data_IF_711865595847
#
_entry.id   IF_711865595847
#
_cell.length_a   1.000
_cell.length_b   1.000
_cell.length_c   1.000
_cell.angle_alpha   90.00
_cell.angle_beta   90.00
_cell.angle_gamma   90.00
#
_symmetry.space_group_name_H-M   'P 1'
#
loop_
_entity.id
_entity.type
_entity.pdbx_description
1 polymer ?
#
# COMPACT_ATOMS: atom_id res chain seq x y z
N UNK A 1 -2.25 -14.30 -26.51
CA UNK A 1 -2.33 -15.28 -25.55
C UNK A 1 -3.75 -15.82 -25.08
N UNK A 2 -3.79 -16.78 -24.90
CA UNK A 2 -4.62 -17.47 -25.15
C UNK A 2 -5.86 -17.27 -24.48
N UNK A 3 -7.15 -17.13 -24.91
CA UNK A 3 -8.75 -17.04 -24.20
C UNK A 3 -9.06 -17.91 -23.16
N UNK A 4 -8.26 -19.24 -22.60
CA UNK A 4 -8.54 -19.90 -21.86
C UNK A 4 -7.58 -19.15 -20.72
N UNK A 5 -7.05 -18.45 -20.55
CA UNK A 5 -6.36 -17.98 -19.09
C UNK A 5 -7.29 -17.10 -18.05
N UNK A 6 -8.70 -16.24 -18.84
CA UNK A 6 -9.55 -15.30 -18.42
C UNK A 6 -10.95 -16.58 -17.74
N UNK A 7 -11.16 -17.33 -17.54
CA UNK A 7 -11.82 -18.15 -17.29
C UNK A 7 -11.74 -18.58 -15.46
N UNK A 8 -12.69 -17.81 -14.63
CA UNK A 8 -13.00 -18.70 -13.01
C UNK A 8 -13.42 -19.92 -13.07
N UNK A 9 -12.06 -20.85 -13.30
CA UNK A 9 -12.48 -22.14 -13.01
C UNK A 9 -12.63 -22.74 -11.34
N UNK A 10 -13.48 -23.94 -11.32
CA UNK A 10 -14.18 -24.04 -10.12
C UNK A 10 -12.09 -23.96 -8.81
N UNK A 11 -11.72 -24.77 -9.00
CA UNK A 11 -10.19 -24.83 -8.82
C UNK A 11 -10.01 -23.21 -8.27
N UNK A 12 -10.08 -21.86 -9.02
CA UNK A 12 -9.93 -20.74 -8.73
C UNK A 12 -10.34 -20.47 -7.69
N UNK A 13 -12.35 -20.62 -8.04
CA UNK A 13 -12.83 -20.22 -6.87
C UNK A 13 -12.86 -20.55 -5.57
N UNK A 14 -12.62 -22.31 -5.84
CA UNK A 14 -12.21 -22.81 -4.35
C UNK A 14 -11.00 -21.67 -3.99
N UNK A 15 -9.71 -21.53 -4.86
CA UNK A 15 -8.45 -20.58 -4.28
C UNK A 15 -9.06 -19.13 -3.89
N UNK A 16 -10.08 -18.52 -4.26
CA UNK A 16 -10.26 -17.19 -4.02
C UNK A 16 -11.22 -17.22 -2.61
N UNK A 17 -11.91 -18.18 -2.43
CA UNK A 17 -12.61 -18.09 -0.94
C UNK A 17 -12.11 -18.85 -0.10
N UNK A 18 -10.84 -19.51 -0.37
CA UNK A 18 -9.85 -19.93 0.99
C UNK A 18 -8.80 -18.99 1.10
N UNK A 19 -8.40 -18.03 0.25
CA UNK A 19 -7.90 -17.05 0.82
C UNK A 19 -6.58 -17.25 0.21
N UNK A 20 -6.55 -18.32 -0.67
CA UNK A 20 -4.95 -18.73 -1.49
C UNK A 20 -4.81 -17.84 -2.83
N UNK A 21 -6.11 -17.08 -3.28
CA UNK A 21 -5.90 -16.63 -4.78
C UNK A 21 -4.76 -15.47 -5.02
N UNK A 22 -3.60 -15.50 -5.24
CA UNK A 22 -2.91 -14.03 -5.33
C UNK A 22 -2.90 -13.61 -6.98
N UNK A 23 -3.60 -14.31 -7.77
CA UNK A 23 -3.62 -13.34 -8.73
C UNK A 23 -5.55 -13.18 -9.61
N UNK A 24 -6.39 -12.97 -8.12
CA UNK A 24 -7.13 -12.52 -8.65
C UNK A 24 -7.46 -11.30 -9.46
N UNK A 25 -6.92 -9.88 -9.70
CA UNK A 25 -6.66 -9.07 -10.22
C UNK A 25 -6.83 -9.32 -11.64
N UNK A 26 -6.33 -10.64 -12.21
CA UNK A 26 -6.23 -11.00 -13.20
C UNK A 26 -8.01 -11.76 -14.03
N UNK A 27 -8.82 -11.81 -12.74
CA UNK A 27 -10.28 -12.52 -13.14
C UNK A 27 -11.14 -11.36 -12.87
N UNK A 28 -10.99 -11.05 -11.54
CA UNK A 28 -12.36 -9.67 -11.09
C UNK A 28 -11.37 -8.16 -11.94
N UNK A 29 -12.58 -7.55 -11.73
CA UNK A 29 -12.35 -5.94 -12.28
C UNK A 29 -12.82 -6.24 -13.69
N UNK A 30 -12.34 -5.05 -14.56
CA UNK A 30 -12.68 -4.57 -16.23
C UNK A 30 -11.55 -5.70 -16.90
N UNK A 31 -11.86 -6.26 -18.14
CA UNK A 31 -10.48 -6.73 -18.26
C UNK A 31 -10.95 -6.21 -20.22
N UNK A 32 -9.76 -5.93 -21.01
CA UNK A 32 -10.22 -5.82 -22.07
C UNK A 32 -9.79 -6.75 -23.00
N UNK A 33 -10.48 -7.34 -24.01
CA UNK A 33 -9.74 -8.68 -25.01
C UNK A 33 -9.85 -7.49 -26.36
N UNK A 34 -9.37 -8.41 -27.26
CA UNK A 34 -9.71 -7.76 -29.06
C UNK A 34 -11.12 -7.44 -29.11
N UNK A 35 -11.69 -8.23 -28.61
CA UNK A 35 -13.45 -7.72 -29.45
C UNK A 35 -14.68 -7.54 -28.02
N UNK A 36 -13.58 -7.32 -27.07
CA UNK A 36 -14.69 -7.51 -26.06
C UNK A 36 -14.22 -6.83 -24.48
N UNK A 37 -14.93 -6.25 -23.58
CA UNK A 37 -14.65 -5.21 -21.96
C UNK A 37 -15.88 -7.01 -21.24
N UNK A 38 -14.87 -7.61 -20.75
CA UNK A 38 -15.53 -8.24 -19.36
C UNK A 38 -15.25 -7.54 -18.15
N UNK A 39 -16.47 -7.36 -17.62
CA UNK A 39 -16.46 -7.18 -16.19
C UNK A 39 -16.66 -7.91 -14.93
N UNK A 40 -16.49 -8.60 -13.96
CA UNK A 40 -16.62 -9.31 -12.72
C UNK A 40 -16.29 -9.14 -11.54
N UNK A 41 -16.96 -9.20 -10.78
CA UNK A 41 -17.01 -8.39 -9.58
C UNK A 41 -17.70 -10.02 -8.54
N UNK A 42 -17.46 -9.49 -7.08
CA UNK A 42 -17.88 -10.21 -5.85
C UNK A 42 -19.19 -9.39 -5.37
N UNK A 43 -20.17 -9.84 -4.88
CA UNK A 43 -21.53 -9.24 -4.22
C UNK A 43 -22.30 -10.38 -4.28
N UNK A 44 -21.76 -11.09 -3.19
CA UNK A 44 -22.75 -11.94 -2.39
C UNK A 44 -24.21 -11.26 -2.03
N UNK A 45 -25.08 -11.75 -2.37
CA UNK A 45 -26.49 -11.78 -1.88
C UNK A 45 -27.16 -10.25 -2.48
N UNK A 46 -26.72 -10.13 -3.50
CA UNK A 46 -27.34 -9.11 -4.22
C UNK A 46 -28.26 -9.41 -4.99
N UNK A 47 -29.35 -8.92 -4.94
CA UNK A 47 -30.79 -8.84 -5.73
C UNK A 47 -30.29 -8.83 -7.24
N UNK A 48 -29.79 -7.36 -7.77
CA UNK A 48 -29.23 -7.82 -9.02
C UNK A 48 -27.71 -6.72 -9.00
N UNK A 49 -27.45 -7.02 -10.23
CA UNK A 49 -26.06 -5.81 -9.99
C UNK A 49 -25.96 -5.61 -11.61
N UNK A 50 -25.35 -4.12 -11.89
CA UNK A 50 -25.53 -3.54 -12.99
C UNK A 50 -24.22 -3.05 -13.40
N UNK A 51 -23.82 -2.68 -14.27
CA UNK A 51 -22.16 -1.73 -14.32
C UNK A 51 -22.49 -0.98 -15.25
N UNK A 52 -22.40 0.24 -14.77
CA UNK A 52 -22.59 1.60 -15.16
C UNK A 52 -21.36 2.10 -15.94
N UNK A 53 -21.70 2.41 -17.51
CA UNK A 53 -20.54 2.89 -18.16
C UNK A 53 -20.79 4.07 -18.66
N UNK A 54 -19.61 4.95 -18.64
CA UNK A 54 -20.02 6.50 -19.51
C UNK A 54 -18.55 6.56 -20.58
N UNK A 55 -19.36 6.81 -21.55
CA UNK A 55 -17.99 7.29 -22.67
C UNK A 55 -17.43 8.81 -22.86
N UNK A 56 -16.30 8.31 -22.23
CA UNK A 56 -15.64 10.02 -22.60
C UNK A 56 -15.73 10.96 -23.44
N UNK A 57 -15.91 10.17 -24.96
CA UNK A 57 -16.33 11.80 -25.66
C UNK A 57 -17.45 12.23 -25.41
N UNK A 58 -18.54 11.22 -25.28
CA UNK A 58 -20.32 11.99 -25.34
C UNK A 58 -20.79 12.19 -23.72
N UNK A 59 -19.76 11.61 -23.15
CA UNK A 59 -20.13 11.44 -21.42
C UNK A 59 -21.47 10.90 -21.33
N UNK A 60 -21.99 9.79 -22.37
CA UNK A 60 -23.68 9.01 -22.05
C UNK A 60 -23.10 7.94 -21.09
N UNK A 61 -24.15 7.88 -20.29
CA UNK A 61 -24.23 6.79 -18.98
C UNK A 61 -24.78 5.56 -19.34
N UNK A 62 -24.55 4.47 -19.86
CA UNK A 62 -24.97 3.02 -20.29
C UNK A 62 -24.79 2.27 -18.75
N UNK A 63 -25.65 1.63 -18.91
CA UNK A 63 -26.18 0.59 -18.07
C UNK A 63 -26.11 -0.57 -18.49
N UNK A 64 -25.99 -1.91 -17.70
CA UNK A 64 -25.76 -3.39 -18.20
C UNK A 64 -25.77 -3.81 -17.04
N UNK A 65 -26.78 -5.49 -17.68
CA UNK A 65 -27.04 -5.78 -16.65
C UNK A 65 -26.26 -6.98 -16.55
N UNK A 66 -25.50 -7.24 -15.04
CA UNK A 66 -24.60 -8.33 -15.46
C UNK A 66 -25.54 -9.57 -14.65
N UNK A 67 -24.88 -11.18 -14.69
CA UNK A 67 -25.50 -12.27 -14.69
C UNK A 67 -24.30 -13.09 -13.90
N UNK A 68 -25.25 -13.78 -13.01
CA UNK A 68 -24.23 -14.67 -11.76
C UNK A 68 -23.28 -15.80 -12.15
N UNK A 69 -22.09 -15.81 -11.96
CA UNK A 69 -21.52 -16.87 -12.20
C UNK A 69 -21.84 -18.29 -12.38
N UNK A 70 -22.03 -18.70 -13.35
CA UNK A 70 -22.63 -20.51 -13.12
C UNK A 70 -22.30 -21.13 -12.29
N UNK A 71 -20.69 -21.15 -12.04
CA UNK A 71 -19.90 -21.78 -11.10
C UNK A 71 -20.28 -21.67 -9.57
N UNK A 72 -20.39 -20.14 -9.05
CA UNK A 72 -20.79 -19.42 -7.94
C UNK A 72 -21.38 -18.37 -8.23
N UNK A 73 -22.33 -18.23 -7.05
CA UNK A 73 -24.27 -17.24 -7.25
C UNK A 73 -23.67 -16.03 -6.93
N UNK A 74 -22.29 -16.09 -6.15
CA UNK A 74 -21.72 -14.82 -5.27
C UNK A 74 -21.04 -13.53 -6.10
N UNK A 75 -20.46 -14.55 -7.08
CA UNK A 75 -19.67 -13.49 -8.67
C UNK A 75 -20.71 -13.11 -9.67
N UNK A 76 -20.77 -11.88 -10.31
CA UNK A 76 -21.24 -11.11 -11.07
C UNK A 76 -20.30 -11.12 -12.14
N UNK A 77 -20.96 -10.99 -13.49
CA UNK A 77 -20.37 -11.09 -14.68
C UNK A 77 -20.72 -10.48 -15.49
N UNK A 78 -20.19 -9.66 -16.63
CA UNK A 78 -20.92 -9.50 -17.97
C UNK A 78 -19.25 -9.94 -19.19
N UNK A 79 -19.83 -9.68 -20.36
CA UNK A 79 -19.37 -9.56 -21.49
C UNK A 79 -19.64 -8.32 -22.51
N UNK A 80 -19.21 -7.24 -22.50
CA UNK A 80 -20.29 -6.05 -23.66
C UNK A 80 -19.05 -5.92 -24.69
N UNK A 81 -20.18 -6.33 -25.81
CA UNK A 81 -19.13 -6.11 -27.27
C UNK A 81 -17.82 -5.22 -27.66
N UNK A 82 -16.89 -4.84 -28.45
CA UNK A 82 -16.15 -3.54 -28.58
C UNK A 82 -15.55 -3.48 -26.84
N UNK A 83 -14.38 -2.24 -27.01
CA UNK A 83 -13.13 -1.95 -26.09
C UNK A 83 -13.82 -1.02 -25.99
N UNK A 84 -14.14 -0.90 -24.42
CA UNK A 84 -14.16 -0.10 -24.14
C UNK A 84 -13.13 0.74 -22.75
N UNK A 85 -12.07 0.32 -23.13
CA UNK A 85 -10.85 1.62 -22.81
C UNK A 85 -11.28 2.82 -22.72
N UNK A 86 -10.74 3.41 -21.30
CA UNK A 86 -11.07 5.05 -21.34
C UNK A 86 -12.37 5.31 -20.63
N UNK A 87 -13.09 4.00 -20.56
CA UNK A 87 -14.45 4.28 -20.48
C UNK A 87 -14.44 4.23 -18.48
N UNK A 88 -14.79 5.56 -17.86
CA UNK A 88 -15.42 5.61 -17.07
C UNK A 88 -16.51 4.40 -16.33
N UNK A 89 -16.80 3.70 -15.08
CA UNK A 89 -17.58 2.55 -14.93
C UNK A 89 -17.79 2.88 -12.93
N UNK A 90 -18.67 2.62 -12.87
CA UNK A 90 -19.21 1.82 -11.81
C UNK A 90 -20.08 1.06 -11.44
N UNK A 91 -20.27 -0.14 -10.33
CA UNK A 91 -21.05 -1.18 -10.22
C UNK A 91 -22.31 -0.75 -9.69
N UNK A 92 -23.66 -0.40 -10.28
CA UNK A 92 -24.55 -0.53 -9.27
C UNK A 92 -25.59 -2.03 -8.73
N UNK A 93 -25.57 -1.84 -7.54
CA UNK A 93 -25.83 -3.17 -6.72
C UNK A 93 -27.11 -2.61 -6.04
N UNK A 94 -27.99 -3.63 -6.13
CA UNK A 94 -29.46 -3.19 -6.00
C UNK A 94 -29.34 -5.11 -4.79
N UNK A 95 -29.27 -4.10 -3.40
CA UNK A 95 -29.49 -5.04 -2.03
C UNK A 95 -31.47 -5.99 -2.19
N UNK A 96 -31.17 -6.51 -1.34
CA UNK A 96 -32.17 -7.56 -1.05
C UNK A 96 -33.20 -6.58 -0.60
N UNK A 97 -33.25 -5.43 0.04
CA UNK A 97 -33.98 -4.48 0.22
C UNK A 97 -34.15 -3.68 -0.04
N UNK A 98 -34.33 -3.27 -2.05
CA UNK A 98 -34.16 -2.60 -3.27
C UNK A 98 -33.66 -1.56 -2.92
N UNK A 99 -32.56 -1.23 -2.13
CA UNK A 99 -31.73 -0.18 -1.98
C UNK A 99 -30.62 -0.54 -3.13
N UNK A 100 -30.25 0.59 -3.56
CA UNK A 100 -29.34 1.10 -5.07
C UNK A 100 -28.13 1.96 -4.79
N UNK A 101 -26.67 0.80 -4.63
CA UNK A 101 -25.49 1.65 -4.48
C UNK A 101 -24.89 1.28 -5.26
N UNK A 102 -24.23 2.57 -5.24
CA UNK A 102 -23.10 2.67 -6.80
C UNK A 102 -21.70 2.70 -5.88
N UNK A 103 -20.88 1.74 -6.81
CA UNK A 103 -19.74 1.24 -6.17
C UNK A 103 -18.17 1.64 -7.13
N UNK A 104 -17.59 1.77 -6.91
CA UNK A 104 -16.20 1.69 -7.48
C UNK A 104 -15.71 0.08 -8.11
N UNK A 105 -14.63 0.07 -8.61
CA UNK A 105 -15.22 -1.65 -8.74
C UNK A 105 -13.50 -1.62 -7.68
N UNK A 106 -13.85 -2.87 -6.48
CA UNK A 106 -12.37 -3.35 -5.92
C UNK A 106 -11.14 -2.96 -6.49
N UNK A 107 -11.14 -3.72 -8.05
CA UNK A 107 -10.05 -4.83 -8.75
C UNK A 107 -9.77 -3.78 -9.45
N UNK A 108 -10.41 -2.08 -9.68
CA UNK A 108 -9.88 -1.30 -10.89
C UNK A 108 -8.29 -0.85 -11.26
N UNK A 109 -7.69 -1.25 -12.00
CA UNK A 109 -6.19 -1.04 -12.32
C UNK A 109 -6.06 0.33 -12.69
N UNK A 110 -7.02 1.35 -12.79
CA UNK A 110 -7.34 3.04 -12.98
C UNK A 110 -8.63 3.50 -12.11
N UNK A 111 -8.62 4.66 -11.71
CA UNK A 111 -9.43 5.70 -11.76
C UNK A 111 -9.40 7.06 -12.03
N UNK A 112 -10.82 7.12 -12.00
CA UNK A 112 -11.09 9.16 -12.68
C UNK A 112 -10.02 9.94 -11.11
N UNK A 113 -9.82 11.18 -12.40
CA UNK A 113 -9.06 12.49 -11.45
C UNK A 113 -9.73 12.48 -10.76
N UNK A 114 -9.69 12.99 -9.38
CA UNK A 114 -10.52 13.28 -8.14
C UNK A 114 -10.81 15.15 -8.85
N UNK A 115 -12.21 15.36 -8.28
CA UNK A 115 -12.89 15.26 -7.10
C UNK A 115 -13.72 13.52 -7.84
N UNK A 116 -14.03 12.87 -8.93
CA UNK A 116 -14.41 11.87 -9.30
C UNK A 116 -14.25 10.73 -9.02
N UNK A 117 -14.75 10.06 -8.72
CA UNK A 117 -14.44 8.61 -8.35
C UNK A 117 -14.31 7.22 -8.96
N UNK A 118 -15.34 7.21 -10.29
CA UNK A 118 -15.11 5.92 -10.63
C UNK A 118 -14.27 5.87 -11.16
N UNK A 119 -14.09 4.31 -11.66
CA UNK A 119 -13.04 3.19 -12.30
C UNK A 119 -12.94 3.78 -13.27
N UNK A 120 -12.19 3.35 -13.77
CA UNK A 120 -11.12 3.58 -15.45
C UNK A 120 -11.48 2.31 -15.90
N UNK A 121 -12.07 1.66 -17.14
CA UNK A 121 -11.24 0.32 -17.53
C UNK A 121 -10.04 0.88 -18.82
N UNK A 122 -9.17 0.06 -17.85
CA UNK A 122 -7.52 0.20 -18.08
C UNK A 122 -6.97 0.09 -19.26
N UNK A 123 -6.07 0.75 -20.07
CA UNK A 123 -5.39 0.55 -21.19
C UNK A 123 -4.26 -0.36 -21.21
N UNK A 124 -4.39 -1.47 -21.89
CA UNK A 124 -3.12 -2.38 -22.17
C UNK A 124 -1.86 -1.39 -21.90
N UNK A 125 -1.24 -1.99 -20.80
CA UNK A 125 0.11 -1.50 -20.99
C UNK A 125 0.97 -1.94 -21.63
N UNK A 126 1.10 -0.62 -22.78
CA UNK A 126 2.54 -0.45 -23.41
C UNK A 126 4.33 -1.08 -22.93
N UNK A 127 4.51 -0.89 -21.74
CA UNK A 127 5.72 -0.71 -21.46
C UNK A 127 6.07 -1.87 -21.27
N UNK A 128 7.76 -2.19 -21.29
CA UNK A 128 7.97 -3.91 -21.10
C UNK A 128 9.45 -3.50 -20.68
N UNK A 129 9.42 -4.46 -19.35
CA UNK A 129 10.33 -4.65 -18.80
C UNK A 129 11.43 -5.11 -19.54
N UNK A 130 12.70 -4.39 -19.47
CA UNK A 130 13.67 -4.62 -19.92
C UNK A 130 14.75 -5.84 -19.18
N UNK A 131 15.30 -6.99 -19.72
CA UNK A 131 16.13 -8.04 -18.87
C UNK A 131 17.53 -6.83 -18.07
N UNK A 132 17.75 -5.91 -18.50
CA UNK A 132 18.92 -5.25 -17.89
C UNK A 132 18.40 -4.61 -16.45
N UNK A 133 17.12 -4.24 -16.69
CA UNK A 133 16.34 -3.21 -15.39
C UNK A 133 15.56 -4.81 -14.64
N UNK A 134 15.36 -5.51 -15.07
CA UNK A 134 15.34 -7.30 -14.33
C UNK A 134 16.17 -7.58 -13.38
N UNK A 135 17.18 -7.50 -14.24
CA UNK A 135 18.52 -7.89 -13.55
C UNK A 135 19.28 -6.81 -12.69
N UNK A 136 19.35 -5.72 -12.97
CA UNK A 136 19.79 -5.11 -11.97
C UNK A 136 18.55 -4.81 -9.85
N UNK A 137 17.65 -5.34 -10.87
CA UNK A 137 16.78 -4.92 -9.70
C UNK A 137 17.23 -6.53 -8.74
N UNK A 138 17.28 -7.63 -9.52
CA UNK A 138 17.64 -9.07 -8.55
C UNK A 138 18.88 -8.42 -8.38
N UNK A 139 19.98 -8.20 -8.51
CA UNK A 139 20.79 -8.08 -7.91
C UNK A 139 21.08 -7.39 -6.96
N UNK A 140 20.56 -6.50 -7.29
CA UNK A 140 20.71 -5.03 -5.72
C UNK A 140 19.83 -5.29 -4.55
N UNK A 141 18.92 -5.95 -4.49
CA UNK A 141 18.22 -6.81 -3.24
C UNK A 141 18.46 -7.97 -2.90
N UNK A 142 19.50 -8.45 -3.86
CA UNK A 142 19.88 -9.61 -3.35
C UNK A 142 20.99 -9.43 -1.85
N UNK A 143 20.60 -10.10 -1.13
CA UNK A 143 21.56 -10.16 0.36
C UNK A 143 21.62 -8.87 1.05
N UNK A 144 19.96 -7.95 0.90
CA UNK A 144 19.95 -6.76 1.13
C UNK A 144 20.37 -6.62 2.65
N UNK A 145 20.38 -7.83 3.74
CA UNK A 145 20.74 -7.66 5.00
C UNK A 145 22.36 -7.82 5.42
N UNK A 146 23.22 -8.12 4.40
CA UNK A 146 24.54 -7.80 4.25
C UNK A 146 24.98 -6.55 3.87
N UNK A 147 24.48 -5.23 2.87
CA UNK A 147 24.52 -4.20 2.40
C UNK A 147 23.80 -3.03 3.23
N UNK A 148 24.77 -2.11 3.36
CA UNK A 148 24.26 -1.01 3.73
C UNK A 148 23.23 -0.07 3.12
N UNK A 149 22.34 -0.03 3.47
CA UNK A 149 20.72 0.55 3.19
C UNK A 149 20.11 1.97 4.24
N UNK A 150 19.89 2.62 3.28
CA UNK A 150 19.54 4.42 3.62
C UNK A 150 18.30 4.16 2.61
N UNK A 151 17.37 4.98 3.00
CA UNK A 151 15.94 5.30 2.83
C UNK A 151 15.63 6.38 2.74
N UNK A 152 15.28 6.82 1.64
CA UNK A 152 14.59 8.51 1.54
C UNK A 152 12.80 8.44 1.61
N UNK A 153 12.30 8.64 2.66
CA UNK A 153 11.01 8.51 2.32
C UNK A 153 10.08 10.11 1.88
N UNK A 154 9.69 9.70 1.08
CA UNK A 154 8.54 11.00 0.39
C UNK A 154 7.27 10.68 -0.20
N UNK A 155 6.79 11.59 -0.16
CA UNK A 155 4.96 12.05 -0.56
C UNK A 155 5.38 12.48 -1.82
N UNK A 156 5.05 12.34 -2.82
CA UNK A 156 5.04 12.88 -4.33
C UNK A 156 4.24 14.24 -4.19
N UNK A 157 3.06 14.32 -3.72
CA UNK A 157 2.20 15.66 -4.05
C UNK A 157 3.35 16.78 -2.95
N UNK A 158 3.99 16.58 -2.10
CA UNK A 158 4.13 17.47 -1.34
C UNK A 158 5.99 18.03 -1.28
N UNK A 159 6.81 16.74 -1.93
CA UNK A 159 7.92 16.55 -2.27
C UNK A 159 8.15 18.09 -2.96
N UNK A 160 8.16 17.89 -4.22
CA UNK A 160 7.97 19.48 -4.95
C UNK A 160 6.97 19.58 -5.98
N UNK A 161 6.67 21.38 -6.96
CA UNK A 161 6.09 21.67 -7.57
C UNK A 161 6.65 21.72 -9.20
N UNK A 162 5.82 21.62 -10.27
CA UNK A 162 6.91 21.78 -11.24
C UNK A 162 6.91 23.37 -11.26
N UNK A 163 7.05 23.86 -12.83
CA UNK A 163 7.47 25.17 -12.82
C UNK A 163 5.58 26.01 -12.93
N UNK A 164 4.32 25.33 -13.05
CA UNK A 164 3.73 25.60 -13.08
C UNK A 164 2.31 25.45 -11.86
N UNK A 165 3.48 25.50 -10.67
CA UNK A 165 2.52 24.84 -9.38
C UNK A 165 2.02 23.35 -9.18
N UNK A 166 1.94 22.51 -10.43
CA UNK A 166 1.66 21.65 -10.49
C UNK A 166 1.97 20.17 -9.32
N UNK A 167 1.77 18.97 -9.24
CA UNK A 167 2.42 18.06 -8.70
C UNK A 167 2.91 17.86 -9.83
N UNK A 168 4.45 16.84 -9.66
CA UNK A 168 5.64 16.28 -10.40
C UNK A 168 4.63 14.95 -11.02
N UNK A 169 4.73 15.21 -12.19
CA UNK A 169 4.20 13.33 -12.72
C UNK A 169 5.62 12.20 -12.63
N UNK A 170 5.43 11.36 -12.85
CA UNK A 170 6.18 10.38 -12.41
C UNK A 170 7.78 10.63 -13.70
N UNK A 171 7.30 11.33 -14.80
CA UNK A 171 8.33 10.92 -15.63
C UNK A 171 9.26 12.57 -15.16
N UNK A 172 8.50 13.43 -14.93
CA UNK A 172 9.16 14.50 -14.26
C UNK A 172 10.12 14.32 -12.69
N UNK A 173 9.34 13.61 -11.80
CA UNK A 173 10.23 12.95 -10.32
C UNK A 173 11.25 12.05 -10.87
N UNK A 174 11.47 10.87 -12.02
CA UNK A 174 12.57 10.52 -12.40
C UNK A 174 13.50 11.13 -12.95
N UNK A 175 13.44 12.52 -13.72
CA UNK A 175 14.27 13.36 -14.08
C UNK A 175 14.97 14.40 -12.92
N UNK A 176 14.55 14.60 -11.83
CA UNK A 176 14.32 15.16 -10.55
C UNK A 176 14.86 14.40 -9.17
N UNK A 177 14.50 13.74 -8.99
CA UNK A 177 14.45 13.12 -7.49
C UNK A 177 15.50 11.94 -7.84
N UNK A 178 15.96 11.13 -8.92
CA UNK A 178 16.61 10.08 -8.94
C UNK A 178 18.09 10.87 -8.79
N UNK A 179 18.76 12.22 -9.89
CA UNK A 179 20.25 12.15 -9.24
C UNK A 179 19.87 13.36 -8.07
N UNK A 180 18.67 13.87 -7.22
CA UNK A 180 18.86 14.04 -6.01
C UNK A 180 19.02 12.60 -4.57
N UNK A 181 18.65 12.05 -5.16
CA UNK A 181 19.13 10.85 -4.47
C UNK A 181 20.33 10.32 -4.03
N UNK A 182 20.92 10.16 -5.37
CA UNK A 182 22.39 9.28 -5.73
C UNK A 182 23.21 10.61 -4.86
N UNK A 183 23.16 11.91 -5.33
CA UNK A 183 23.85 13.10 -4.39
C UNK A 183 24.19 12.88 -3.28
N UNK A 184 22.81 12.58 -2.70
CA UNK A 184 23.00 12.67 -1.23
C UNK A 184 23.29 10.82 -0.66
N UNK A 185 23.75 10.13 -1.41
CA UNK A 185 23.96 8.64 -0.78
C UNK A 185 22.94 8.10 -0.11
N UNK A 186 21.44 8.38 -0.79
CA UNK A 186 20.62 7.16 -0.14
C UNK A 186 20.45 5.87 -1.58
N UNK A 187 20.19 5.16 -0.61
CA UNK A 187 19.85 3.36 -1.83
C UNK A 187 18.70 3.35 -2.21
N UNK A 188 17.68 3.43 -1.34
CA UNK A 188 16.23 3.47 -1.68
C UNK A 188 15.26 4.28 -1.19
N UNK A 189 14.66 4.23 -1.97
CA UNK A 189 13.15 5.40 -2.04
C UNK A 189 11.99 4.77 -1.28
N UNK A 190 11.25 5.28 -0.40
CA UNK A 190 10.10 4.28 0.29
C UNK A 190 9.04 6.07 -0.62
N UNK A 191 8.33 5.60 -0.88
CA UNK A 191 6.90 5.71 -1.59
C UNK A 191 6.13 5.63 -0.81
N UNK A 192 5.45 7.15 0.35
CA UNK A 192 3.75 7.24 0.65
C UNK A 192 2.77 6.61 -0.49
N UNK A 193 1.68 6.45 0.23
CA UNK A 193 0.57 5.57 -0.48
C UNK A 193 0.61 6.24 -1.57
N UNK A 194 0.99 4.95 -2.92
CA UNK A 194 0.09 5.87 -4.64
C UNK A 194 -0.85 5.30 -4.92
N UNK A 195 -1.52 4.22 -4.53
CA UNK A 195 -2.76 3.83 -4.07
C UNK A 195 -3.92 4.59 -4.88
N UNK A 196 -4.77 4.37 -4.88
CA UNK A 196 -5.67 5.76 -5.16
C UNK A 196 -6.56 5.81 -4.00
N UNK A 197 -6.75 7.31 -4.02
CA UNK A 197 -7.62 7.76 -2.46
C UNK A 197 -8.61 9.15 -2.84
N UNK A 198 -9.28 9.27 -2.71
CA UNK A 198 -9.95 10.66 -2.73
C UNK A 198 -9.81 11.82 -1.77
N UNK A 199 -8.82 11.45 -1.00
CA UNK A 199 -8.66 13.04 -0.19
C UNK A 199 -6.58 13.31 -0.27
N UNK A 200 -6.73 14.22 -0.57
CA UNK A 200 -4.67 14.67 -1.00
C UNK A 200 -4.76 14.62 0.61
N UNK A 201 -4.92 15.08 1.28
CA UNK A 201 -4.77 15.57 2.95
C UNK A 201 -3.92 14.05 3.57
N UNK A 202 -4.82 12.92 3.14
CA UNK A 202 -4.70 11.39 3.25
C UNK A 202 -3.13 10.84 3.18
N UNK A 203 -2.77 11.41 2.09
CA UNK A 203 -1.53 11.04 1.95
C UNK A 203 -1.57 9.83 1.38
N UNK A 204 -2.89 9.55 0.98
CA UNK A 204 -2.81 8.02 0.51
C UNK A 204 -3.13 7.08 1.64
N UNK A 205 -3.23 7.47 2.65
CA UNK A 205 -3.37 6.19 3.73
C UNK A 205 -5.05 6.04 4.44
N UNK A 206 -6.01 7.04 3.53
CA UNK A 206 -7.65 6.46 3.28
C UNK A 206 -7.64 5.93 1.65
N UNK A 207 -6.97 4.51 1.48
CA UNK A 207 -6.94 4.08 -0.22
C UNK A 207 -8.42 3.41 -0.52
N UNK A 208 -8.82 3.54 -1.84
CA UNK A 208 -10.63 3.41 -2.26
C UNK A 208 -9.47 2.55 -3.33
N UNK A 209 -8.55 2.46 -4.13
CA UNK A 209 -7.93 1.84 -4.69
C UNK A 209 -7.00 0.98 -4.91
N UNK A 210 -7.12 -0.25 -4.87
CA UNK A 210 -6.04 -1.31 -3.83
C UNK A 210 -5.10 -1.70 -5.38
N UNK A 211 -5.67 -1.63 -6.05
CA UNK A 211 -5.08 -1.70 -7.83
C UNK A 211 -4.68 -1.01 -8.71
N UNK A 212 -5.05 0.30 -8.16
CA UNK A 212 -5.21 1.50 -9.27
C UNK A 212 -3.95 2.42 -8.80
N UNK A 213 -2.47 3.00 -9.43
CA UNK A 213 -1.91 4.07 -9.45
C UNK A 213 -2.46 5.12 -9.00
N UNK A 214 -2.40 5.84 -8.09
CA UNK A 214 -3.19 7.38 -8.05
C UNK A 214 -3.18 7.97 -9.37
N UNK A 215 -4.04 8.76 -10.39
CA UNK A 215 -4.23 9.35 -11.49
C UNK A 215 -3.74 10.74 -10.85
N UNK A 216 -3.51 11.20 -9.71
CA UNK A 216 -2.60 12.46 -9.45
C UNK A 216 -1.57 12.55 -10.43
N UNK A 217 -0.65 11.26 -10.70
CA UNK A 217 0.99 11.52 -11.06
C UNK A 217 1.11 11.43 -12.28
N UNK A 218 0.25 10.60 -12.59
CA UNK A 218 0.25 10.19 -14.38
C UNK A 218 -0.42 8.72 -14.27
N UNK A 219 -0.20 7.67 -15.69
CA UNK A 219 -0.58 7.12 -15.36
C UNK A 219 0.21 5.47 -15.35
N UNK A 220 -0.46 4.66 -15.41
CA UNK A 220 0.61 3.03 -14.55
C UNK A 220 1.67 2.81 -15.21
N UNK A 221 1.83 3.45 -17.22
CA UNK A 221 3.22 3.25 -18.10
C UNK A 221 4.09 4.44 -17.57
N UNK A 222 3.75 5.44 -16.88
CA UNK A 222 4.16 6.58 -16.33
C UNK A 222 4.82 6.14 -14.91
N UNK A 223 4.68 5.41 -14.20
CA UNK A 223 4.81 4.40 -12.70
C UNK A 223 5.54 3.81 -13.27
N UNK A 224 5.61 2.80 -14.57
CA UNK A 224 6.79 1.79 -14.64
C UNK A 224 7.89 2.19 -15.21
N UNK A 225 7.34 3.67 -15.85
CA UNK A 225 8.93 4.17 -16.50
C UNK A 225 9.64 4.63 -15.08
N UNK A 226 8.94 5.37 -14.36
CA UNK A 226 9.77 6.00 -13.01
C UNK A 226 10.74 4.46 -12.47
N UNK A 227 9.57 3.27 -12.20
CA UNK A 227 10.05 2.27 -11.49
C UNK A 227 11.51 1.91 -12.31
N UNK A 228 11.27 1.94 -13.39
CA UNK A 228 12.10 1.36 -14.67
C UNK A 228 13.48 2.49 -14.48
N UNK A 229 13.35 3.55 -14.36
CA UNK A 229 14.52 4.34 -13.95
C UNK A 229 15.34 4.45 -13.06
N UNK A 230 14.38 4.20 -11.63
CA UNK A 230 14.68 3.68 -10.28
C UNK A 230 16.20 2.73 -10.46
N UNK A 231 16.08 1.68 -11.19
CA UNK A 231 16.09 0.31 -11.09
C UNK A 231 17.45 0.40 -12.14
N UNK A 232 17.65 1.49 -13.19
CA UNK A 232 19.07 1.61 -14.08
C UNK A 232 19.89 2.58 -13.31
N UNK A 233 18.94 3.44 -12.35
CA UNK A 233 20.33 4.21 -11.62
C UNK A 233 20.54 3.46 -10.34
N UNK A 234 20.22 1.90 -10.18
CA UNK A 234 20.82 1.07 -9.04
C UNK A 234 19.72 1.76 -7.36
N UNK A 235 18.82 2.64 -7.87
CA UNK A 235 17.83 3.14 -6.53
C UNK A 235 16.90 1.80 -6.18
N UNK A 236 16.73 1.57 -5.35
CA UNK A 236 15.30 0.56 -5.08
C UNK A 236 14.19 1.42 -4.55
N UNK A 237 13.24 0.60 -5.12
CA UNK A 237 12.00 1.27 -4.67
C UNK A 237 11.18 0.69 -3.79
N UNK A 238 10.55 1.53 -2.55
CA UNK A 238 9.47 0.69 -1.92
C UNK A 238 8.25 1.23 -1.75
N UNK A 239 7.41 0.21 -1.84
CA UNK A 239 5.83 1.02 -1.43
C UNK A 239 5.06 1.04 0.09
N UNK A 240 5.19 1.87 0.46
CA UNK A 240 3.86 2.16 1.56
C UNK A 240 2.71 2.12 1.16
N UNK A 241 2.11 0.44 1.62
CA UNK A 241 1.28 -0.42 1.48
C UNK A 241 -0.17 -0.50 2.92
N UNK A 242 -1.03 0.01 2.54
CA UNK A 242 -2.14 -0.20 3.81
C UNK A 242 -2.77 -1.51 3.77
N UNK A 243 -2.48 -2.95 4.77
CA UNK A 243 -3.30 -4.14 4.58
C UNK A 243 -4.53 -4.15 5.92
N UNK A 244 -4.23 -2.98 6.39
CA UNK A 244 -4.94 -3.56 7.70
C UNK A 244 -6.04 -3.05 7.59
N UNK A 245 -6.73 -1.56 7.05
CA UNK A 245 -7.76 -0.70 7.45
C UNK A 245 -7.63 -0.06 5.61
N UNK A 246 -9.31 0.37 5.46
CA UNK A 246 -9.72 1.17 4.49
C UNK A 246 -10.65 2.55 4.69
N UNK A 247 -11.11 3.42 3.85
CA UNK A 247 -11.56 4.27 3.95
C UNK A 247 -13.53 4.05 3.95
N UNK A 248 -13.80 5.07 4.76
CA UNK A 248 -15.40 5.11 5.13
C UNK A 248 -15.63 5.54 3.74
N UNK A 249 -15.41 6.02 2.60
CA UNK A 249 -16.21 6.92 2.02
C UNK A 249 -17.04 5.29 0.82
N UNK A 250 -18.08 6.19 0.85
CA UNK A 250 -19.45 5.26 0.44
C UNK A 250 -19.41 4.46 -1.13
N UNK A 251 -18.35 5.62 -1.99
CA UNK A 251 -18.16 5.20 -3.50
C UNK A 251 -17.24 3.80 -3.43
N UNK A 252 -16.37 3.23 -2.12
CA UNK A 252 -15.55 2.24 -2.19
C UNK A 252 -16.26 0.87 -1.50
N UNK A 253 -15.22 0.54 -0.86
CA UNK A 253 -15.34 -0.91 -0.31
C UNK A 253 -16.35 -1.17 1.19
N UNK A 254 -16.60 0.42 1.83
CA UNK A 254 -17.35 0.32 3.04
C UNK A 254 -19.12 0.24 2.66
N UNK A 255 -19.28 -1.00 3.56
CA UNK A 255 -20.67 -1.65 3.17
C UNK A 255 -21.15 -2.01 1.30
N UNK A 256 -19.89 -2.37 1.17
CA UNK A 256 -19.80 -2.72 -0.12
C UNK A 256 -21.63 -3.32 -1.19
N UNK A 257 -22.38 -4.13 -0.33
CA UNK A 257 -23.17 -5.28 -0.97
C UNK A 257 -24.43 -4.77 -0.06
N UNK A 258 -24.36 -3.52 0.84
CA UNK A 258 -24.95 -3.06 1.95
C UNK A 258 -25.03 -3.41 3.21
N UNK A 259 -24.20 -4.81 3.11
CA UNK A 259 -23.51 -5.17 4.26
C UNK A 259 -22.33 -5.38 4.94
N UNK A 260 -21.29 -5.26 5.46
CA UNK A 260 -19.96 -5.52 6.14
C UNK A 260 -19.64 -6.48 5.39
N UNK A 261 -19.19 -6.66 4.27
CA UNK A 261 -18.52 -7.11 3.25
C UNK A 261 -17.02 -7.40 2.94
N UNK A 262 -16.27 -6.57 3.07
CA UNK A 262 -14.97 -6.21 3.61
C UNK A 262 -14.18 -5.84 4.47
N UNK A 263 -14.83 -4.94 5.22
CA UNK A 263 -14.91 -4.44 6.88
C UNK A 263 -15.55 -5.87 8.05
N UNK A 264 -14.66 -5.47 9.06
CA UNK A 264 -14.63 -6.80 9.91
C UNK A 264 -16.68 -6.23 10.81
N UNK A 265 -16.37 -7.61 10.55
CA UNK A 265 -18.12 -7.86 11.40
C UNK A 265 -18.34 -7.49 12.47
N UNK A 266 -17.79 -7.63 13.54
CA UNK A 266 -17.78 -7.61 14.60
C UNK A 266 -17.70 -5.83 15.31
N UNK A 267 -18.77 -5.28 15.39
CA UNK A 267 -18.60 -3.83 15.50
C UNK A 267 -17.61 -3.19 16.46
N UNK A 268 -17.25 -3.73 17.53
CA UNK A 268 -15.84 -3.55 18.59
C UNK A 268 -14.69 -3.47 17.76
N UNK A 269 -14.44 -3.99 16.43
CA UNK A 269 -13.57 -3.93 16.00
C UNK A 269 -13.24 -3.70 14.45
N UNK A 270 -14.54 -3.02 14.31
CA UNK A 270 -15.07 -2.44 12.64
C UNK A 270 -13.96 -1.49 12.36
N UNK A 271 -14.23 -0.30 13.44
CA UNK A 271 -13.84 1.05 13.13
C UNK A 271 -12.29 1.47 13.55
N UNK A 272 -11.42 2.13 13.25
CA UNK A 272 -10.52 2.98 14.23
C UNK A 272 -11.19 4.45 14.21
N UNK A 273 -11.58 4.84 15.23
CA UNK A 273 -11.81 5.75 15.65
C UNK A 273 -10.96 7.39 15.36
N UNK A 274 -9.72 7.35 15.49
CA UNK A 274 -8.27 7.91 15.48
C UNK A 274 -7.85 8.48 13.95
N UNK A 275 -8.21 7.71 13.34
CA UNK A 275 -8.37 7.45 11.56
C UNK A 275 -9.41 7.79 10.67
N UNK A 276 -10.83 7.57 11.33
CA UNK A 276 -11.57 7.28 10.11
C UNK A 276 -11.43 6.45 9.42
N UNK A 277 -11.64 5.21 9.48
CA UNK A 277 -11.55 4.14 8.87
C UNK A 277 -11.74 3.00 9.50
N UNK A 278 -11.82 1.78 8.52
CA UNK A 278 -12.55 0.11 8.33
C UNK A 278 -11.52 -0.42 8.59
N UNK A 279 -11.67 -1.42 9.35
CA UNK A 279 -10.45 -2.90 9.44
C UNK A 279 -11.26 -3.60 8.67
N UNK A 280 -9.92 -4.24 7.71
CA UNK A 280 -10.53 -5.25 6.90
C UNK A 280 -10.32 -6.63 7.96
N UNK A 281 -11.83 -7.23 7.09
CA UNK A 281 -12.28 -8.65 7.85
C UNK A 281 -11.45 -9.79 7.44
N UNK A 282 -10.11 -9.91 8.04
CA UNK A 282 -9.26 -11.02 7.43
C UNK A 282 -9.40 -12.81 7.73
N UNK A 283 -10.88 -13.03 8.22
CA UNK A 283 -11.18 -14.46 8.68
C UNK A 283 -11.73 -14.79 7.49
N UNK A 284 -12.17 -13.75 6.16
CA UNK A 284 -12.99 -14.01 5.02
C UNK A 284 -11.81 -14.30 4.37
N UNK A 285 -12.06 -15.67 3.58
CA UNK A 285 -10.87 -16.07 2.06
C UNK A 285 -11.08 -14.69 1.29
N UNK A 286 -12.10 -14.58 0.72
CA UNK A 286 -11.97 -13.68 -0.33
C UNK A 286 -11.46 -12.02 -0.28
N UNK A 287 -11.99 -11.09 1.19
CA UNK A 287 -10.88 -10.48 1.23
C UNK A 287 -9.12 -10.57 1.78
N UNK A 288 -9.13 -12.17 2.58
CA UNK A 288 -7.55 -12.28 2.21
C UNK A 288 -6.70 -12.43 0.85
N UNK A 289 -7.73 -12.66 0.23
CA UNK A 289 -7.29 -12.96 -1.32
C UNK A 289 -7.25 -11.92 -1.73
N UNK A 290 -8.13 -10.68 -2.01
CA UNK A 290 -8.08 -9.41 -2.36
C UNK A 290 -6.85 -8.84 -2.03
N UNK A 291 -6.27 -8.24 -0.63
CA UNK A 291 -5.46 -8.42 -0.11
C UNK A 291 -4.10 -9.21 -0.83
N UNK A 292 -4.11 -10.43 -0.89
CA UNK A 292 -2.44 -11.09 -1.26
C UNK A 292 -2.62 -10.82 -2.99
N UNK A 293 -3.72 -10.83 -3.48
CA UNK A 293 -3.56 -10.58 -4.89
C UNK A 293 -3.11 -8.68 -4.89
N UNK A 294 -3.60 -7.92 -4.00
CA UNK A 294 -2.90 -6.67 -4.22
C UNK A 294 -1.46 -6.63 -4.35
N UNK A 295 -0.73 -6.71 -2.90
CA UNK A 295 0.75 -7.15 -2.45
C UNK A 295 1.28 -7.76 -4.23
N UNK A 296 0.83 -9.17 -4.57
CA UNK A 296 1.30 -9.48 -5.34
C UNK A 296 1.21 -8.31 -7.08
N UNK A 297 0.10 -7.86 -6.91
CA UNK A 297 -0.26 -7.23 -8.33
C UNK A 297 1.30 -6.17 -8.20
N UNK A 298 1.21 -5.66 -7.17
CA UNK A 298 2.52 -4.30 -7.14
C UNK A 298 3.95 -4.95 -7.58
N UNK A 299 4.16 -6.05 -6.82
CA UNK A 299 5.56 -6.75 -7.07
C UNK A 299 5.67 -7.60 -8.74
N UNK A 300 4.48 -8.00 -9.39
CA UNK A 300 4.44 -8.43 -10.46
C UNK A 300 4.09 -7.69 -11.42
N UNK A 301 3.42 -6.41 -11.92
CA UNK A 301 2.68 -5.54 -12.31
C UNK A 301 4.01 -4.19 -12.47
N UNK A 302 4.21 -3.84 -11.42
CA UNK A 302 5.07 -2.74 -11.27
C UNK A 302 6.53 -2.96 -10.56
N UNK A 303 6.68 -4.36 -10.28
CA UNK A 303 8.34 -4.43 -10.14
C UNK A 303 8.86 -3.82 -8.76
N UNK A 304 8.18 -3.37 -7.80
CA UNK A 304 8.68 -2.19 -6.71
C UNK A 304 9.80 -3.76 -5.96
N UNK A 305 10.41 -2.87 -5.32
CA UNK A 305 11.55 -3.66 -4.39
C UNK A 305 10.75 -4.59 -3.00
N UNK A 306 9.60 -4.06 -2.80
CA UNK A 306 9.90 -4.19 -1.01
C UNK A 306 8.46 -3.55 -0.98
N UNK A 307 8.03 -3.56 0.38
CA UNK A 307 7.02 -3.05 1.11
C UNK A 307 7.26 -2.35 1.98
N UNK A 308 6.75 -1.28 2.99
CA UNK A 308 6.47 -0.98 4.00
C UNK A 308 4.73 -1.00 4.30
N UNK A 309 4.96 -1.59 5.34
CA UNK A 309 3.37 -2.47 5.44
C UNK A 309 2.62 -1.57 6.66
N UNK A 310 1.64 -0.65 6.30
CA UNK A 310 1.59 -0.02 7.17
C UNK A 310 0.58 0.00 8.29
N UNK A 311 0.62 0.39 9.76
CA UNK A 311 -0.41 0.70 10.94
C UNK A 311 -0.81 -1.34 11.20
N UNK A 312 0.30 -1.85 11.38
CA UNK A 312 0.06 -3.62 11.71
C UNK A 312 -0.38 -3.56 12.96
N UNK A 313 -0.36 -2.56 13.90
CA UNK A 313 -1.31 -2.85 15.00
C UNK A 313 -3.09 -3.11 14.84
N UNK A 314 -3.52 -2.72 13.94
CA UNK A 314 -4.54 -3.08 13.38
C UNK A 314 -5.25 -4.89 13.55
N UNK A 315 -3.37 -5.17 12.81
CA UNK A 315 -3.79 -6.65 12.48
C UNK A 315 -3.13 -7.15 13.56
N UNK A 316 -2.15 -7.08 14.29
CA UNK A 316 -2.03 -7.98 15.48
C UNK A 316 -2.56 -7.95 16.67
N UNK A 317 -3.22 -6.85 16.82
CA UNK A 317 -3.59 -6.70 18.09
C UNK A 317 -5.04 -6.28 17.83
N UNK A 318 -6.07 -6.48 19.00
CA UNK A 318 -7.53 -6.37 19.09
C UNK A 318 -7.52 -5.14 19.04
N UNK A 319 -8.64 -4.13 18.30
CA UNK A 319 -8.40 -2.49 18.67
C UNK A 319 -9.61 -2.19 19.29
N UNK A 320 -9.25 -0.98 20.16
CA UNK A 320 -9.85 -0.63 20.88
C UNK A 320 -10.31 -1.56 22.34
N UNK A 321 -9.49 -2.51 22.82
CA UNK A 321 -9.59 -3.12 23.86
C UNK A 321 -8.47 -3.10 24.65
N UNK A 322 -8.98 -3.15 26.30
CA UNK A 322 -7.80 -2.53 27.26
C UNK A 322 -6.41 -4.33 27.30
N UNK A 323 -5.28 -3.25 27.22
CA UNK A 323 -4.54 -4.11 27.41
C UNK A 323 -3.52 -4.73 26.28
N UNK A 324 -4.46 -4.26 24.75
CA UNK A 324 -4.10 -5.06 23.58
C UNK A 324 -3.81 -6.43 23.57
N UNK A 325 -4.53 -7.19 23.51
CA UNK A 325 -4.48 -8.82 23.53
C UNK A 325 -4.19 -8.21 22.14
N UNK A 326 -3.43 -9.71 21.92
CA UNK A 326 -3.33 -10.20 20.39
C UNK A 326 -4.05 -10.36 19.31
N UNK A 327 -4.00 -10.04 18.03
CA UNK A 327 -4.99 -10.68 17.27
C UNK A 327 -4.61 -11.65 16.40
N UNK A 328 -5.24 -12.52 16.92
CA UNK A 328 -4.27 -14.31 15.78
C UNK A 328 -4.55 -14.68 14.63
N UNK A 329 -6.11 -13.83 14.07
CA UNK A 329 -6.68 -14.22 13.16
C UNK A 329 -5.89 -12.70 11.91
N UNK A 330 -4.96 -11.85 12.80
CA UNK A 330 -4.41 -10.85 11.60
C UNK A 330 -3.00 -11.60 11.07
N UNK A 331 -2.30 -12.09 12.39
CA UNK A 331 -1.08 -12.39 12.58
C UNK A 331 -0.76 -13.56 11.47
N UNK A 332 -2.27 -14.64 11.95
CA UNK A 332 -1.91 -15.90 10.15
C UNK A 332 -1.81 -15.24 9.51
N UNK A 333 -3.06 -14.10 8.79
CA UNK A 333 -2.75 -13.69 7.47
C UNK A 333 -1.59 -12.89 7.27
N UNK A 334 -1.00 -12.44 8.21
CA UNK A 334 0.49 -11.66 8.03
C UNK A 334 1.74 -12.77 7.48
N UNK A 335 1.44 -13.56 7.99
CA UNK A 335 2.50 -14.91 8.36
C UNK A 335 2.08 -15.91 6.65
N UNK A 336 0.92 -15.65 6.51
CA UNK A 336 0.73 -16.04 4.83
C UNK A 336 1.16 -15.18 4.23
N UNK A 337 0.77 -14.13 4.27
CA UNK A 337 1.15 -12.94 3.01
C UNK A 337 2.57 -12.90 3.10
N UNK A 338 3.39 -12.67 4.08
CA UNK A 338 4.75 -12.64 4.06
C UNK A 338 5.27 -13.98 3.25
N UNK A 339 4.85 -15.13 3.31
CA UNK A 339 5.59 -16.01 3.46
C UNK A 339 5.30 -16.72 1.56
N UNK A 340 4.13 -16.35 1.13
CA UNK A 340 3.66 -16.10 -0.53
C UNK A 340 4.71 -15.22 -0.33
N UNK A 341 4.91 -14.00 -0.28
CA UNK A 341 6.02 -13.17 -0.78
C UNK A 341 7.20 -13.24 -0.91
N UNK A 342 7.70 -14.11 0.03
CA UNK A 342 9.26 -14.81 -0.14
C UNK A 342 9.27 -15.69 -1.43
N UNK A 343 8.56 -16.49 -1.09
CA UNK A 343 8.29 -17.40 -2.32
C UNK A 343 8.03 -17.04 -3.24
N UNK A 344 7.52 -15.99 -4.22
CA UNK A 344 7.17 -15.78 -5.25
C UNK A 344 8.24 -14.77 -5.96
N UNK A 345 8.91 -13.82 -4.63
CA UNK A 345 9.77 -12.62 -5.16
C UNK A 345 10.79 -12.96 -3.68
N UNK A 346 11.74 -13.55 -4.14
CA UNK A 346 12.51 -13.33 -2.80
C UNK A 346 13.85 -12.62 -2.73
N UNK A 347 13.88 -11.68 -3.12
CA UNK A 347 14.57 -10.62 -2.89
C UNK A 347 13.69 -9.17 -2.56
N UNK A 348 12.54 -9.70 -2.28
CA UNK A 348 11.64 -8.60 -1.66
C UNK A 348 12.14 -8.05 -0.77
N UNK A 349 11.76 -6.61 -0.32
CA UNK A 349 11.77 -6.07 1.10
C UNK A 349 10.57 -6.22 1.53
N UNK A 350 10.69 -6.91 3.18
CA UNK A 350 9.25 -6.03 3.66
C UNK A 350 9.65 -5.70 5.41
N UNK A 351 8.98 -4.31 5.08
CA UNK A 351 9.39 -3.52 6.27
C UNK A 351 7.95 -3.75 6.83
N UNK A 352 8.14 -3.80 8.60
CA UNK A 352 7.04 -3.86 9.22
C UNK A 352 6.64 -2.73 10.25
N UNK A 353 5.81 -1.51 9.97
CA UNK A 353 5.78 -0.47 11.12
C UNK A 353 4.54 -1.21 12.16
N UNK A 354 5.21 -1.24 12.98
CA UNK A 354 4.46 -1.77 14.48
C UNK A 354 4.79 -1.09 15.28
N UNK A 355 3.99 -0.17 15.89
CA UNK A 355 3.95 0.72 16.91
C UNK A 355 4.33 0.34 18.87
N UNK A 356 3.00 -0.84 18.62
CA UNK A 356 2.81 -1.98 19.99
C UNK A 356 3.67 -2.83 20.15
N UNK A 357 4.93 -3.05 19.38
CA UNK A 357 6.08 -4.05 19.83
C UNK A 357 5.10 -5.41 20.10
N UNK A 358 4.67 -6.13 18.81
CA UNK A 358 4.22 -7.13 18.63
C UNK A 358 5.79 -8.10 18.86
N UNK A 359 5.58 -9.43 19.00
CA UNK A 359 6.92 -9.98 19.49
C UNK A 359 7.51 -11.11 18.45
N UNK A 360 8.42 -11.14 17.81
CA UNK A 360 9.02 -11.62 16.65
C UNK A 360 8.83 -11.35 15.15
N UNK A 361 8.53 -10.16 15.05
CA UNK A 361 8.13 -9.24 13.85
C UNK A 361 8.72 -10.01 12.48
N UNK A 362 9.98 -9.87 13.10
CA UNK A 362 11.29 -9.94 11.91
C UNK A 362 12.11 -11.41 12.13
N UNK A 363 11.53 -12.42 13.04
CA UNK A 363 11.78 -13.85 13.06
C UNK A 363 10.54 -14.68 11.88
N UNK A 364 11.72 -15.49 11.25
CA UNK A 364 10.70 -16.90 10.09
C UNK A 364 9.61 -16.90 10.89
N UNK A 365 8.64 -17.51 9.91
CA UNK A 365 6.90 -18.01 10.37
C UNK A 365 7.40 -19.66 10.89
N UNK A 366 8.62 -20.33 10.66
CA UNK A 366 8.73 -21.40 11.01
C UNK A 366 9.20 -21.51 12.47
N UNK A 367 9.50 -20.17 12.92
CA UNK A 367 10.29 -19.60 14.35
C UNK A 367 9.23 -18.77 14.93
N UNK A 368 7.84 -19.12 15.19
CA UNK A 368 6.80 -18.74 15.49
C UNK A 368 6.95 -17.15 14.88
N UNK A 369 7.46 -16.65 13.94
CA UNK A 369 7.57 -15.34 13.62
C UNK A 369 6.44 -14.48 13.01
N UNK A 370 6.50 -13.46 12.32
CA UNK A 370 5.55 -12.42 11.44
C UNK A 370 5.70 -13.21 9.82
N UNK A 371 7.19 -13.08 9.85
CA UNK A 371 8.18 -13.02 8.63
C UNK A 371 8.09 -11.75 7.96
N UNK A 372 8.38 -10.80 8.40
CA UNK A 372 9.39 -9.52 7.95
C UNK A 372 10.27 -9.50 7.66
N UNK A 373 11.08 -8.73 7.17
CA UNK A 373 12.98 -8.60 6.89
C UNK A 373 13.13 -7.42 8.05
N UNK A 374 12.34 -6.84 8.07
CA UNK A 374 12.61 -5.38 9.03
C UNK A 374 11.67 -4.78 9.83
N UNK A 375 12.00 -3.73 10.74
CA UNK A 375 10.49 -3.41 11.73
C UNK A 375 11.37 -1.72 12.20
N UNK A 376 10.52 -1.02 12.28
CA UNK A 376 10.97 -0.15 12.39
C UNK A 376 11.24 0.00 13.96
N UNK A 377 11.72 0.92 14.50
CA UNK A 377 12.10 1.28 15.89
C UNK A 377 11.51 1.98 16.37
N UNK A 378 10.26 2.17 16.43
CA UNK A 378 9.81 3.27 17.40
C UNK A 378 10.91 3.76 18.66
N UNK A 379 11.01 2.57 19.85
CA UNK A 379 11.93 2.96 20.71
C UNK A 379 12.65 3.92 20.65
N UNK A 380 13.87 3.83 19.81
CA UNK A 380 14.98 4.17 19.40
C UNK A 380 14.50 5.66 18.79
N UNK A 381 13.76 6.00 18.14
CA UNK A 381 13.35 7.06 17.36
C UNK A 381 12.26 7.77 18.31
N UNK A 382 11.49 7.67 19.48
CA UNK A 382 11.24 8.55 20.27
C UNK A 382 12.10 8.72 21.49
N UNK A 383 13.24 7.55 21.83
CA UNK A 383 13.79 8.11 22.81
C UNK A 383 15.31 8.81 22.27
N UNK A 384 15.73 9.18 20.95
CA UNK A 384 16.61 10.02 20.12
C UNK A 384 15.83 11.49 19.96
N UNK A 385 14.55 11.55 19.56
CA UNK A 385 14.14 12.42 19.37
C UNK A 385 13.51 13.25 21.23
N UNK A 386 13.55 12.75 22.23
CA UNK A 386 12.96 13.22 23.18
C UNK A 386 14.31 13.93 23.71
N UNK A 387 15.57 13.16 23.50
CA UNK A 387 16.89 13.38 24.08
C UNK A 387 17.62 14.94 23.56
N UNK A 388 16.71 14.69 21.85
CA UNK A 388 17.53 15.89 21.43
C UNK A 388 16.90 17.33 21.53
N UNK A 389 15.11 16.94 21.68
CA UNK A 389 14.05 17.87 22.47
C UNK A 389 14.48 18.70 23.69
N UNK A 390 15.19 17.74 24.53
CA UNK A 390 15.67 18.59 25.92
C UNK A 390 16.63 19.59 26.13
N UNK A 391 16.64 20.72 26.50
CA UNK A 391 17.24 21.41 26.77
C UNK A 391 19.00 20.79 26.93
N UNK A 392 19.96 21.43 26.17
CA UNK A 392 21.54 20.76 26.38
C UNK A 392 21.71 20.65 28.05
N UNK A 393 21.44 21.70 28.76
CA UNK A 393 22.06 21.92 30.23
C UNK A 393 21.36 20.44 30.94
N UNK A 394 19.87 20.35 30.66
CA UNK A 394 19.44 19.19 31.12
C UNK A 394 19.40 17.42 30.55
N UNK A 395 20.23 17.64 29.35
CA UNK A 395 20.46 16.38 28.84
C UNK A 395 20.74 14.80 29.81
N UNK A 396 21.94 15.40 30.33
CA UNK A 396 22.64 14.97 31.64
C UNK A 396 21.40 13.73 32.24
N UNK A 397 20.42 14.72 32.54
CA UNK A 397 19.56 13.90 33.46
C UNK A 397 18.53 12.77 32.61
N UNK A 398 18.57 12.99 30.92
CA UNK A 398 17.88 11.52 30.47
C UNK A 398 18.89 11.36 29.85
N UNK A 399 20.03 10.78 29.66
CA UNK A 399 20.76 10.19 29.08
C UNK A 399 20.54 9.14 28.35
N UNK A 400 20.02 7.95 29.56
CA UNK A 400 20.07 7.13 29.49
C UNK A 400 19.33 6.47 27.97
N UNK A 401 18.07 7.57 27.57
CA UNK A 401 17.49 7.66 26.24
C UNK A 401 18.53 7.20 25.25
N UNK A 402 19.35 7.64 24.95
CA UNK A 402 20.40 7.32 24.09
C UNK A 402 21.17 6.00 23.86
N UNK A 403 21.11 5.17 24.83
CA UNK A 403 21.84 3.98 24.98
C UNK A 403 20.61 3.01 25.41
N UNK A 404 19.66 3.11 26.18
CA UNK A 404 18.27 2.23 25.80
C UNK A 404 18.30 1.59 24.74
N UNK A 405 18.20 1.84 23.64
CA UNK A 405 17.86 0.59 22.69
C UNK A 405 18.94 -0.45 21.92
N UNK A 406 20.15 0.15 22.57
CA UNK A 406 21.66 -0.99 22.58
C UNK A 406 21.06 -2.29 23.47
N UNK A 407 20.05 -2.24 24.67
CA UNK A 407 19.80 -3.57 25.17
C UNK A 407 18.70 -4.13 24.76
N UNK A 408 18.29 -4.09 23.64
CA UNK A 408 17.03 -4.63 22.85
C UNK A 408 17.67 -4.53 20.93
N UNK A 409 18.84 -3.82 20.74
CA UNK A 409 19.29 -4.01 19.40
C UNK A 409 18.92 -4.90 18.35
N UNK A 410 19.43 -6.55 19.44
CA UNK A 410 19.38 -7.68 18.43
C UNK A 410 17.85 -8.48 18.27
N UNK A 411 16.76 -7.94 19.34
CA UNK A 411 15.81 -8.73 19.32
C UNK A 411 15.12 -8.84 18.14
N UNK A 412 14.78 -7.90 17.35
CA UNK A 412 14.74 -7.50 15.78
C UNK A 412 15.53 -6.82 15.02
N UNK A 413 15.16 -7.29 13.89
CA UNK A 413 16.42 -6.40 12.76
C UNK A 413 15.61 -5.01 12.37
N UNK A 414 16.33 -4.19 13.35
CA UNK A 414 15.65 -2.80 12.92
C UNK A 414 15.98 -2.20 12.29
N UNK A 415 15.25 -1.08 11.56
CA UNK A 415 15.28 -0.22 10.87
C UNK A 415 14.84 1.14 11.55
N UNK A 416 16.09 2.08 11.55
CA UNK A 416 15.98 2.84 12.59
C UNK A 416 15.08 4.48 11.47
N UNK A 417 13.92 4.60 11.96
CA UNK A 417 13.00 5.45 11.00
C UNK A 417 13.11 6.68 11.53
N UNK A 418 13.14 8.16 10.75
CA UNK A 418 12.97 8.94 11.06
C UNK A 418 11.71 9.35 10.29
N UNK A 419 10.34 9.25 10.53
CA UNK A 419 9.60 9.12 9.56
C UNK A 419 8.69 10.29 9.44
N UNK A 420 7.43 10.33 8.71
CA UNK A 420 6.81 11.80 8.20
C UNK A 420 5.84 11.63 9.62
N UNK A 421 5.25 11.21 10.13
CA UNK A 421 4.60 11.15 11.37
C UNK A 421 5.36 12.09 12.63
N UNK A 422 6.54 11.99 12.77
CA UNK A 422 7.53 12.90 13.92
C UNK A 422 7.56 14.00 13.31
N UNK A 423 7.13 14.64 11.59
CA UNK A 423 7.33 15.53 11.50
C UNK A 423 6.38 16.80 10.93
N UNK A 424 4.85 15.86 10.90
CA UNK A 424 3.55 16.15 9.97
C UNK A 424 2.76 16.58 11.60
N UNK A 425 1.37 17.27 11.14
CA UNK A 425 0.18 17.62 12.26
C UNK A 425 0.60 17.87 13.27
N UNK A 426 1.35 19.31 12.91
CA UNK A 426 1.72 20.29 14.16
C UNK A 426 2.82 19.94 15.13
N UNK A 427 3.53 19.08 14.17
CA UNK A 427 4.84 18.14 15.15
C UNK A 427 5.86 19.23 14.92
N UNK A 428 6.20 19.75 13.74
CA UNK A 428 7.19 20.37 13.23
C UNK A 428 8.32 19.87 12.58
N UNK A 429 9.44 20.27 11.98
CA UNK A 429 10.33 19.32 11.16
C UNK A 429 11.22 19.24 12.39
N UNK A 430 12.51 18.01 11.88
CA UNK A 430 13.59 17.82 12.61
C UNK A 430 13.97 19.35 13.49
N UNK A 431 14.60 20.11 12.63
CA UNK A 431 14.58 21.23 12.87
C UNK A 431 14.28 21.78 13.72
N UNK A 432 12.84 21.99 13.86
CA UNK A 432 12.29 22.86 14.61
C UNK A 432 12.41 21.90 16.49
N UNK A 433 12.66 20.79 16.24
CA UNK A 433 12.23 19.97 17.07
C UNK A 433 13.20 20.54 17.95
N UNK A 434 15.10 20.95 17.71
CA UNK A 434 16.04 21.16 18.53
C UNK A 434 15.75 22.45 18.93
N UNK A 435 16.07 22.72 20.16
CA UNK A 435 15.99 23.79 21.32
C UNK A 435 17.33 24.80 20.89
N UNK A 436 17.60 26.14 21.22
CA UNK A 436 18.21 27.05 20.82
C UNK A 436 18.37 27.90 19.41
N UNK A 437 19.19 28.93 18.87
CA UNK A 437 19.23 29.72 17.88
C UNK A 437 19.03 28.54 16.83
N UNK A 438 18.98 29.15 15.20
CA UNK A 438 18.74 28.63 14.02
C UNK A 438 20.29 27.83 14.02
N UNK A 439 21.37 28.68 14.36
CA UNK A 439 23.00 28.29 13.69
C UNK A 439 22.68 26.42 14.86
N UNK A 440 22.60 26.84 16.53
CA UNK A 440 23.07 26.01 17.06
C UNK A 440 21.89 24.74 16.40
N UNK A 441 20.81 24.69 15.82
CA UNK A 441 19.43 23.70 15.53
C UNK A 441 20.92 23.18 14.45
N UNK A 442 20.83 23.79 13.36
CA UNK A 442 21.77 23.12 12.60
C UNK A 442 22.67 22.24 13.00
N UNK A 443 23.45 22.57 13.70
CA UNK A 443 24.42 21.75 14.56
C UNK A 443 24.40 20.97 15.29
N UNK A 444 22.64 20.94 15.96
CA UNK A 444 22.50 19.54 16.75
C UNK A 444 21.70 19.08 15.35
N UNK A 445 21.49 19.43 14.31
CA UNK A 445 20.72 18.38 13.10
C UNK A 445 22.21 17.79 13.13
N UNK A 446 22.71 17.87 12.64
CA UNK A 446 24.39 17.03 12.00
C UNK A 446 24.75 16.17 13.28
N UNK A 447 24.51 16.66 14.67
CA UNK A 447 24.99 15.85 15.47
C UNK A 447 24.15 14.41 16.07
N UNK A 448 22.55 14.57 15.23
CA UNK A 448 21.26 13.64 15.17
C UNK A 448 21.57 13.22 14.05
N UNK A 449 22.15 13.52 13.19
CA UNK A 449 22.20 12.53 11.60
C UNK A 449 22.98 11.98 12.24
N UNK A 450 24.28 12.50 12.96
CA UNK A 450 26.12 11.88 12.69
C UNK A 450 25.53 10.59 13.97
N UNK A 451 24.93 10.43 14.73
CA UNK A 451 24.16 9.61 16.10
C UNK A 451 22.88 8.63 15.17
N UNK A 452 22.20 9.19 14.09
CA UNK A 452 21.65 7.99 13.50
C UNK A 452 22.01 7.20 12.50
N UNK A 453 23.37 7.77 11.81
CA UNK A 453 24.06 7.18 10.91
C UNK A 453 24.86 5.94 11.53
N UNK A 454 25.51 6.39 12.74
CA UNK A 454 26.59 5.69 13.53
C UNK A 454 25.70 4.74 14.51
N UNK A 455 24.28 4.46 14.67
CA UNK A 455 23.93 3.36 15.86
C UNK A 455 23.32 2.56 14.91
N UNK A 456 23.52 1.12 15.48
CA UNK A 456 23.31 0.26 14.92
C UNK A 456 21.87 -0.42 14.32
N UNK A 457 21.62 -0.62 12.84
CA UNK A 457 20.39 -0.69 12.17
C UNK A 457 20.54 -0.02 10.66
N UNK A 458 19.66 -1.06 10.45
CA UNK A 458 19.21 0.33 8.94
C UNK A 458 18.84 1.49 9.21
N UNK A 459 19.09 2.59 7.83
CA UNK A 459 18.54 4.03 7.76
C UNK A 459 17.79 4.11 6.92
#
# INVERSE_FOLDING_TARGET
>A
MNDLQSLLTQEKLNSFHSGLMKDAYLYFGAHVTADETRFTVWVPGAAGVEVACTNPENIVEELFGMEQHPLDPTIWQIQIPGRLTGYSYEYVIETPDGQLLRKSDPYAQASEMRPKTKSVVAAASKHTWSKTVLQHKKIQNRNHFEKPMAIYELHIGTWKRNAQGDFLNYRELASELIPYILDRGFTHIEILPITEHPLDESWGYQTTGYFAPTSRYGNADDLKYFIAKCAENKVGLILDWIPGHFCVDEHALALFNGTPLYEEERLERRANPDWGTLNFDVRKGEVVSFLTSSAHYWLNEFKFDGFRMDALVCLLFIPNKEGRPHNLEGAEFLQKLTNSLKEFYPETILIAEDAWHYPKVTHDVSEGGVGFHYKWNFGWMRDTLDYMETQPDKRSEVHQKMNFSLMYQYEERYLLALSHDEVVNGQGSLLNKLPGTLDERFLQLRLLLGFWIAHPGKK
#
